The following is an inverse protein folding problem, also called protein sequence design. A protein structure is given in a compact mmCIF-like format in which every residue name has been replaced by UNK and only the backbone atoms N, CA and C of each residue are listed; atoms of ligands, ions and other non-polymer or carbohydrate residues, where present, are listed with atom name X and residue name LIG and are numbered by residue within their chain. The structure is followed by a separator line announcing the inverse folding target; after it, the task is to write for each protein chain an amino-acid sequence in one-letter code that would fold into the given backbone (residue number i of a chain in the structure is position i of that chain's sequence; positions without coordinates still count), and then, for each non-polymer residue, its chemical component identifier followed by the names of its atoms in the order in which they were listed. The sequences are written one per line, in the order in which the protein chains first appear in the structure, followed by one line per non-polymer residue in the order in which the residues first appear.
data_IF_727257669322
#
_entry.id   IF_727257669322
#
_cell.length_a   1.000
_cell.length_b   1.000
_cell.length_c   1.000
_cell.angle_alpha   90.00
_cell.angle_beta   90.00
_cell.angle_gamma   90.00
#
_symmetry.space_group_name_H-M   'P 1'
#
loop_
_entity.id
_entity.type
_entity.pdbx_description
1 polymer ?
#
# COMPACT_ATOMS: atom_id res chain seq x y z
N UNK A 1 -22.41 -0.82 9.98
CA UNK A 1 -22.10 -1.82 11.07
C UNK A 1 -21.54 -3.00 10.32
N UNK A 2 -20.05 -3.59 10.99
CA UNK A 2 -19.75 -4.53 11.37
C UNK A 2 -20.15 -5.56 11.40
N UNK A 3 -20.08 -6.94 11.18
CA UNK A 3 -20.70 -8.13 11.89
C UNK A 3 -20.07 -8.70 13.11
N UNK A 4 -19.97 -9.67 13.45
CA UNK A 4 -19.70 -10.14 14.77
C UNK A 4 -18.35 -11.45 13.66
N UNK A 5 -17.42 -10.93 13.27
CA UNK A 5 -16.48 -11.71 12.39
C UNK A 5 -15.31 -10.98 12.47
N UNK A 6 -14.01 -11.97 12.38
CA UNK A 6 -12.51 -11.33 11.96
C UNK A 6 -12.56 -10.89 10.30
N UNK A 7 -11.94 -9.39 10.78
CA UNK A 7 -11.65 -8.66 9.83
C UNK A 7 -9.95 -8.20 9.43
N UNK A 8 -9.52 -8.24 8.06
CA UNK A 8 -8.26 -7.98 8.16
C UNK A 8 -8.36 -6.12 7.87
N UNK A 9 -7.25 -5.63 8.57
CA UNK A 9 -7.12 -4.04 7.55
C UNK A 9 -6.97 -3.74 6.16
N UNK A 10 -7.73 -2.91 5.59
CA UNK A 10 -7.16 -3.22 4.04
C UNK A 10 -5.78 -2.24 3.53
N UNK A 11 -5.21 -2.71 2.63
CA UNK A 11 -4.21 -2.48 2.23
C UNK A 11 -3.47 -1.30 1.79
N UNK A 12 -4.41 -0.45 1.83
CA UNK A 12 -3.76 1.04 1.52
C UNK A 12 -3.34 1.48 3.10
N UNK A 13 -4.21 0.90 4.37
CA UNK A 13 -3.94 1.50 5.39
C UNK A 13 -2.67 0.95 6.14
N UNK A 14 -2.27 -1.12 5.97
CA UNK A 14 -1.38 -1.17 6.27
C UNK A 14 0.27 -0.45 5.73
N UNK A 15 0.33 0.05 4.24
CA UNK A 15 1.12 0.48 3.43
C UNK A 15 0.82 2.30 4.46
N UNK A 16 0.20 2.94 4.51
CA UNK A 16 0.38 3.79 4.74
C UNK A 16 0.86 3.66 6.54
N UNK A 17 1.03 2.87 6.74
CA UNK A 17 1.22 2.17 8.23
C UNK A 17 2.41 2.61 8.19
N UNK A 18 3.45 1.59 7.17
CA UNK A 18 4.70 1.64 6.49
C UNK A 18 5.42 2.66 6.35
N UNK A 19 4.34 3.48 5.46
CA UNK A 19 4.77 4.92 4.96
C UNK A 19 5.47 5.73 5.92
N UNK A 20 4.52 5.47 7.39
CA UNK A 20 4.25 6.54 8.32
C UNK A 20 6.14 5.82 9.17
N UNK A 21 7.02 4.71 9.45
CA UNK A 21 8.19 4.51 9.52
C UNK A 21 9.34 4.85 8.72
N UNK A 22 8.93 5.51 7.26
CA UNK A 22 10.07 6.09 6.68
C UNK A 22 10.76 6.53 6.85
N UNK A 23 10.36 7.96 7.63
CA UNK A 23 11.04 9.38 8.03
C UNK A 23 12.04 9.03 9.04
N UNK A 24 11.88 8.13 10.02
CA UNK A 24 12.09 7.82 10.74
C UNK A 24 13.52 6.93 10.36
N UNK A 25 13.49 5.97 9.93
CA UNK A 25 14.77 4.95 9.06
C UNK A 25 15.34 6.25 7.93
N UNK A 26 15.19 7.09 7.81
CA UNK A 26 15.89 7.71 6.72
C UNK A 26 16.08 7.53 5.19
N UNK A 27 14.40 6.70 5.43
CA UNK A 27 14.25 5.77 3.62
C UNK A 27 13.52 7.22 2.67
N UNK A 28 14.41 7.06 1.60
CA UNK A 28 13.25 7.78 0.63
C UNK A 28 12.77 7.09 -0.67
N UNK A 29 11.44 7.19 0.03
CA UNK A 29 10.59 6.17 -1.08
C UNK A 29 10.23 7.27 -2.51
N UNK A 30 10.66 5.80 -3.60
CA UNK A 30 10.52 6.29 -5.20
C UNK A 30 8.76 6.69 -5.37
N UNK A 31 8.55 7.14 -5.86
CA UNK A 31 6.85 7.42 -6.37
C UNK A 31 6.96 7.22 -8.01
N UNK A 32 5.96 6.33 -8.40
CA UNK A 32 5.90 5.68 -9.52
C UNK A 32 5.29 7.28 -10.36
N UNK A 33 6.02 7.14 -11.86
CA UNK A 33 5.01 7.91 -12.49
C UNK A 33 4.10 7.07 -13.18
N UNK A 34 3.00 8.02 -13.86
CA UNK A 34 1.74 7.70 -13.95
C UNK A 34 1.72 6.34 -15.06
N UNK A 35 3.16 6.91 -15.96
CA UNK A 35 3.25 5.72 -17.46
C UNK A 35 3.56 4.29 -16.68
N UNK A 36 4.16 4.37 -15.14
CA UNK A 36 4.87 3.18 -14.67
C UNK A 36 3.52 2.48 -13.99
N UNK A 37 2.82 3.21 -13.82
CA UNK A 37 1.61 2.91 -12.40
C UNK A 37 0.38 2.08 -13.54
N UNK A 38 0.28 2.69 -14.90
CA UNK A 38 -0.34 2.24 -15.81
C UNK A 38 -0.12 0.83 -16.49
N UNK A 39 1.64 1.21 -16.65
CA UNK A 39 1.74 -0.56 -17.20
C UNK A 39 1.95 -1.70 -15.91
N UNK A 40 1.83 -1.67 -14.96
CA UNK A 40 1.94 -2.18 -14.02
C UNK A 40 0.15 -2.53 -13.60
N UNK A 41 -0.53 -2.22 -14.06
CA UNK A 41 -2.02 -1.50 -13.45
C UNK A 41 -2.17 -1.32 -11.88
N UNK A 42 -1.32 -0.49 -11.29
CA UNK A 42 -1.50 0.43 -10.31
C UNK A 42 -1.92 1.51 -9.79
N UNK A 43 -2.44 1.78 -9.01
CA UNK A 43 -2.52 3.47 -8.69
C UNK A 43 -0.70 4.32 -8.42
N UNK A 44 -0.42 5.38 -8.48
CA UNK A 44 0.42 5.95 -7.97
C UNK A 44 0.55 5.71 -6.34
N UNK A 45 -0.19 5.86 -5.54
CA UNK A 45 -0.56 5.57 -4.57
C UNK A 45 -0.68 4.47 -3.97
N UNK A 46 -1.25 3.54 -4.55
CA UNK A 46 -1.17 1.93 -3.94
C UNK A 46 -2.85 1.67 -4.07
N UNK A 47 -3.53 0.95 -3.40
CA UNK A 47 -2.56 -0.56 -3.17
C UNK A 47 -1.39 -0.81 -4.04
N UNK A 48 -0.02 -1.18 -3.77
CA UNK A 48 0.82 -1.44 -5.05
C UNK A 48 0.91 -3.35 -5.23
N UNK A 49 -0.08 -4.12 -4.75
CA UNK A 49 0.11 -5.41 -4.42
C UNK A 49 -1.12 -5.98 -4.34
N UNK A 50 -1.53 -7.38 -4.94
CA UNK A 50 -3.10 -8.24 -4.67
C UNK A 50 -2.98 -8.38 -3.58
N UNK A 51 -4.23 -8.74 -3.18
CA UNK A 51 -4.78 -9.34 -1.85
C UNK A 51 -4.00 -10.61 -1.43
N UNK A 52 -4.00 -11.00 -2.28
CA UNK A 52 -3.54 -12.69 -2.19
C UNK A 52 -1.63 -12.61 -2.03
N UNK A 53 -1.45 -11.41 -1.98
CA UNK A 53 0.21 -11.26 -2.19
C UNK A 53 1.00 -11.23 -0.74
N UNK A 54 2.00 -11.99 -0.70
CA UNK A 54 2.28 -12.23 0.48
C UNK A 54 3.57 -11.57 1.71
N UNK A 55 4.21 -10.65 0.46
CA UNK A 55 4.20 -9.29 1.24
C UNK A 55 5.24 -8.76 0.43
#
# INVERSE_FOLDING_TARGET
EYEKQVYMLPKNLDEKVARLHLDHLGVKLTTLSQDQADYIGVKVDGPYKPEHYRY
#
